data_IF_123288410359
#
_entry.id   IF_123288410359
#
_cell.length_a   1.000
_cell.length_b   1.000
_cell.length_c   1.000
_cell.angle_alpha   90.00
_cell.angle_beta   90.00
_cell.angle_gamma   90.00
#
_symmetry.space_group_name_H-M   'P 1'
#
loop_
_entity.id
_entity.type
_entity.pdbx_description
1 polymer ?
#
# COMPACT_ATOMS: atom_id res chain seq x y z
N UNK A 1 -11.76 -24.14 -21.30
CA UNK A 1 -12.79 -23.82 -20.41
C UNK A 1 -12.42 -24.46 -18.71
N UNK A 2 -11.83 -23.69 -18.15
CA UNK A 2 -11.75 -23.78 -16.76
C UNK A 2 -12.77 -23.42 -16.09
N UNK A 3 -13.15 -24.38 -15.31
CA UNK A 3 -14.86 -24.16 -14.64
C UNK A 3 -14.28 -22.94 -13.20
N UNK A 4 -14.14 -22.21 -13.12
CA UNK A 4 -14.29 -21.32 -11.85
C UNK A 4 -14.32 -22.55 -10.61
N UNK A 5 -13.56 -22.82 -9.78
CA UNK A 5 -14.26 -23.68 -8.94
C UNK A 5 -14.84 -22.65 -8.12
N UNK A 6 -15.67 -22.56 -7.48
CA UNK A 6 -16.51 -21.98 -5.92
C UNK A 6 -15.53 -21.97 -4.91
N UNK A 7 -14.92 -20.51 -4.85
CA UNK A 7 -13.64 -21.07 -3.09
C UNK A 7 -14.88 -20.93 -2.19
N UNK A 8 -14.81 -21.67 -1.15
CA UNK A 8 -15.67 -21.65 -0.20
C UNK A 8 -15.50 -20.05 0.61
N UNK A 9 -16.32 -19.90 0.68
CA UNK A 9 -15.93 -18.43 1.44
C UNK A 9 -16.34 -18.60 3.20
N UNK A 10 -15.30 -18.19 3.67
CA UNK A 10 -14.29 -18.23 4.66
C UNK A 10 -14.95 -17.29 6.10
N UNK A 11 -15.52 -17.81 7.62
CA UNK A 11 -15.68 -17.24 8.07
C UNK A 11 -14.54 -16.58 8.86
N UNK A 12 -15.42 -15.52 9.67
CA UNK A 12 -14.26 -14.93 10.75
C UNK A 12 -13.18 -15.52 11.15
N UNK A 13 -14.03 -16.70 12.11
CA UNK A 13 -13.75 -17.66 12.98
C UNK A 13 -12.56 -18.29 12.22
N UNK A 14 -13.22 -19.16 11.23
CA UNK A 14 -12.06 -20.08 10.16
C UNK A 14 -10.64 -18.82 9.70
N UNK A 15 -10.99 -17.48 9.71
CA UNK A 15 -9.82 -16.87 9.68
C UNK A 15 -8.91 -16.43 11.24
N UNK A 16 -9.48 -16.24 11.98
CA UNK A 16 -8.54 -16.52 13.15
C UNK A 16 -7.76 -17.63 13.72
N UNK A 17 -8.72 -19.13 13.23
CA UNK A 17 -7.82 -20.39 13.26
C UNK A 17 -6.40 -20.58 12.32
N UNK A 18 -6.90 -19.89 11.28
CA UNK A 18 -5.50 -20.00 10.71
C UNK A 18 -4.76 -19.02 11.00
N UNK A 19 -4.88 -17.76 11.40
CA UNK A 19 -4.06 -17.15 11.84
C UNK A 19 -3.43 -17.21 12.68
N UNK A 20 -3.77 -17.75 13.97
CA UNK A 20 -3.24 -18.55 15.20
C UNK A 20 -2.45 -19.75 14.86
N UNK A 21 -2.65 -20.25 13.91
CA UNK A 21 -1.55 -21.76 13.32
C UNK A 21 -0.62 -21.15 12.41
N UNK A 22 -0.58 -19.94 11.48
CA UNK A 22 0.66 -19.94 10.61
C UNK A 22 1.54 -18.83 11.02
N UNK A 23 2.79 -19.08 10.35
CA UNK A 23 3.69 -18.47 10.53
C UNK A 23 3.53 -17.12 9.33
N UNK A 24 2.77 -16.99 8.31
CA UNK A 24 2.74 -15.69 7.21
C UNK A 24 1.34 -15.16 7.80
N UNK A 25 1.33 -14.01 7.38
CA UNK A 25 0.42 -13.01 7.89
C UNK A 25 -0.45 -13.03 7.15
N UNK A 26 -1.84 -12.81 7.48
CA UNK A 26 -3.33 -12.93 6.25
C UNK A 26 -4.43 -12.27 6.29
N UNK A 27 -5.06 -11.66 5.26
CA UNK A 27 -6.09 -11.26 5.21
C UNK A 27 -7.55 -11.45 5.01
N UNK A 28 -8.60 -11.30 6.16
CA UNK A 28 -10.13 -11.72 5.85
C UNK A 28 -10.33 -10.76 4.74
N UNK A 29 -10.97 -10.80 3.47
CA UNK A 29 -11.38 -10.01 2.58
C UNK A 29 -12.93 -10.69 2.09
N UNK A 30 -13.80 -10.00 2.20
CA UNK A 30 -14.56 -10.37 1.13
C UNK A 30 -15.14 -12.54 1.17
N UNK A 31 -15.03 -12.75 2.37
CA UNK A 31 -14.80 -14.36 2.75
C UNK A 31 -13.22 -14.99 2.13
N UNK A 32 -12.41 -14.08 1.60
CA UNK A 32 -11.29 -14.86 1.19
C UNK A 32 -10.68 -14.55 2.06
N UNK A 33 -9.56 -15.27 2.23
CA UNK A 33 -8.23 -15.08 3.17
C UNK A 33 -6.95 -15.51 2.26
N UNK A 34 -6.64 -14.34 1.91
CA UNK A 34 -5.05 -13.86 1.21
C UNK A 34 -3.94 -13.87 2.24
N UNK A 35 -2.83 -14.23 1.94
CA UNK A 35 -1.51 -13.90 2.21
C UNK A 35 -1.08 -12.77 2.16
N UNK A 36 -0.94 -11.84 3.12
CA UNK A 36 -0.77 -10.42 2.71
C UNK A 36 1.03 -10.09 2.48
N UNK A 37 2.07 -10.79 2.52
CA UNK A 37 3.21 -10.69 2.39
C UNK A 37 3.31 -10.47 0.79
N UNK A 38 4.08 -9.19 0.38
CA UNK A 38 4.14 -8.82 -0.67
C UNK A 38 6.00 -8.55 -1.01
N UNK A 39 6.54 -9.82 -1.38
CA UNK A 39 8.12 -9.00 -1.28
C UNK A 39 8.62 -8.24 -2.56
N UNK A 40 7.35 -8.42 -3.62
CA UNK A 40 8.18 -7.32 -5.09
C UNK A 40 7.04 -6.76 -4.94
N UNK A 41 6.86 -5.55 -3.78
CA UNK A 41 5.55 -4.19 -4.41
C UNK A 41 6.25 -3.45 -5.70
N UNK A 42 5.18 -3.28 -6.46
CA UNK A 42 5.23 -2.02 -7.49
C UNK A 42 5.19 -0.89 -6.83
N UNK A 43 4.30 -0.53 -5.86
CA UNK A 43 3.85 0.27 -5.29
C UNK A 43 3.61 0.15 -3.74
N UNK A 44 4.26 0.86 -2.60
CA UNK A 44 3.56 1.00 -1.54
C UNK A 44 2.89 2.20 -0.88
N UNK A 45 1.96 1.73 0.02
CA UNK A 45 0.59 3.46 -0.21
C UNK A 45 1.15 3.39 1.78
N UNK A 46 1.18 4.14 2.10
CA UNK A 46 1.44 4.39 3.32
C UNK A 46 0.42 5.42 4.22
N UNK A 47 -0.64 4.85 5.00
CA UNK A 47 -1.32 6.27 5.96
C UNK A 47 -0.63 6.66 6.88
N UNK A 48 -0.48 7.99 7.40
CA UNK A 48 0.74 8.40 8.05
C UNK A 48 -0.44 8.49 9.88
N UNK A 49 -0.02 8.36 10.78
CA UNK A 49 -0.69 8.42 11.72
C UNK A 49 0.24 9.78 12.61
N UNK A 50 -0.60 9.86 13.52
CA UNK A 50 -0.14 11.38 14.46
C UNK A 50 1.70 10.88 14.76
N UNK A 51 1.39 9.25 15.06
CA UNK A 51 2.65 9.33 15.78
C UNK A 51 4.10 8.41 14.80
N UNK A 52 3.58 7.84 13.45
CA UNK A 52 4.40 7.50 12.28
C UNK A 52 5.46 8.25 11.56
N UNK A 53 4.64 9.87 11.40
CA UNK A 53 5.72 10.96 10.65
C UNK A 53 6.82 11.03 10.78
N UNK A 54 7.16 10.84 11.75
CA UNK A 54 8.90 11.13 12.28
C UNK A 54 9.87 9.97 12.25
N UNK A 55 9.33 8.76 12.20
CA UNK A 55 9.82 7.15 12.50
C UNK A 55 9.42 6.34 10.74
N UNK A 56 8.73 6.57 9.58
CA UNK A 56 8.58 5.63 8.87
C UNK A 56 9.80 6.12 7.94
N UNK A 57 10.04 7.50 7.38
CA UNK A 57 10.85 8.34 6.77
C UNK A 57 11.98 8.22 6.63
N UNK A 58 12.96 7.08 7.90
CA UNK A 58 14.32 7.31 7.91
C UNK A 58 14.85 5.92 7.26
N UNK A 59 15.06 5.18 8.43
CA UNK A 59 15.90 3.35 7.99
C UNK A 59 15.09 2.60 7.39
N UNK A 60 13.56 2.81 7.01
CA UNK A 60 12.77 1.64 6.70
C UNK A 60 12.56 2.49 4.55
N UNK A 61 12.82 3.82 5.06
CA UNK A 61 12.55 4.68 3.82
C UNK A 61 13.47 3.95 2.60
N UNK A 62 14.72 4.12 3.04
CA UNK A 62 16.18 3.90 2.29
C UNK A 62 16.16 2.04 2.48
N UNK A 63 15.86 1.02 3.14
CA UNK A 63 15.49 0.02 2.67
C UNK A 63 14.79 -0.76 1.59
N UNK A 64 13.01 -0.15 1.90
CA UNK A 64 12.51 -0.42 0.53
C UNK A 64 12.83 0.26 -0.68
N UNK A 65 13.25 1.28 -0.82
CA UNK A 65 14.08 1.63 -2.00
C UNK A 65 14.95 0.94 -2.86
N UNK A 66 15.70 -0.03 -1.66
CA UNK A 66 16.80 -1.54 -2.40
C UNK A 66 15.86 -2.50 -3.36
N UNK A 67 14.64 -2.27 -3.04
CA UNK A 67 13.54 -3.41 -3.56
C UNK A 67 13.82 -2.89 -5.42
N UNK A 68 13.88 -3.52 -6.14
CA UNK A 68 14.29 -3.20 -7.74
C UNK A 68 12.74 -3.37 -8.37
N UNK A 69 11.86 -3.79 -7.91
CA UNK A 69 10.32 -3.77 -8.20
C UNK A 69 10.12 -2.67 -7.90
N UNK A 70 10.09 -2.27 -6.73
CA UNK A 70 9.21 -0.79 -6.10
C UNK A 70 9.95 0.21 -7.60
N UNK A 71 8.62 1.17 -7.75
CA UNK A 71 8.83 2.01 -8.82
C UNK A 71 8.25 3.53 -8.34
N UNK A 72 6.91 3.41 -6.74
CA UNK A 72 6.49 4.37 -5.90
C UNK A 72 6.07 4.01 -4.72
N UNK A 73 6.30 5.18 -3.81
CA UNK A 73 5.55 4.75 -2.44
C UNK A 73 5.07 6.15 -2.20
N UNK A 74 3.75 5.90 -1.73
CA UNK A 74 2.93 7.03 -1.21
C UNK A 74 2.37 6.94 0.10
N UNK A 75 2.78 8.26 0.54
CA UNK A 75 2.24 8.61 1.72
C UNK A 75 1.06 9.50 1.29
N UNK A 76 0.06 9.09 2.61
CA UNK A 76 -1.20 9.96 2.73
C UNK A 76 -1.51 10.36 3.68
N UNK A 77 -1.48 11.32 4.34
CA UNK A 77 -1.70 12.11 5.40
C UNK A 77 -3.14 11.72 6.27
N UNK A 78 -3.54 11.93 7.18
CA UNK A 78 -4.54 11.27 7.69
C UNK A 78 -5.13 12.84 8.38
N UNK A 79 -4.12 13.51 8.58
CA UNK A 79 -4.90 14.50 9.67
C UNK A 79 -4.63 16.41 8.28
N UNK A 80 -4.11 15.63 7.27
CA UNK A 80 -3.88 17.06 6.29
C UNK A 80 -4.28 16.73 4.81
N UNK A 81 -4.96 16.93 4.51
CA UNK A 81 -5.43 17.04 2.92
C UNK A 81 -4.13 17.13 2.26
N UNK A 82 -2.90 16.10 2.11
CA UNK A 82 -1.91 15.80 1.66
C UNK A 82 -1.51 14.43 1.27
N UNK A 83 -0.59 14.35 -0.38
CA UNK A 83 -0.19 13.02 -0.46
C UNK A 83 0.94 13.42 -0.78
N UNK A 84 1.70 12.81 -0.62
CA UNK A 84 3.30 12.64 -1.09
C UNK A 84 4.03 11.67 -2.07
N UNK A 85 4.71 11.81 -2.82
CA UNK A 85 5.18 10.48 -3.55
C UNK A 85 6.41 10.68 -4.01
N UNK A 86 7.20 9.32 -3.51
CA UNK A 86 8.48 9.20 -3.84
C UNK A 86 8.41 8.49 -5.03
N UNK A 87 9.05 8.62 -6.86
CA UNK A 87 8.94 8.07 -7.56
C UNK A 87 10.13 7.57 -8.15
N UNK A 88 10.39 6.40 -8.78
CA UNK A 88 11.87 5.95 -8.84
C UNK A 88 11.64 6.38 -10.46
N UNK A 89 12.75 7.19 -10.88
CA UNK A 89 13.42 6.96 -12.36
C UNK A 89 14.60 6.93 -12.39
N UNK A 90 14.95 5.25 -13.25
CA UNK A 90 15.83 4.79 -13.24
C UNK A 90 16.90 4.22 -11.88
N UNK A 91 17.92 5.39 -11.10
CA UNK A 91 18.53 4.97 -10.03
C UNK A 91 18.16 5.75 -9.12
N UNK A 92 17.35 6.85 -9.47
CA UNK A 92 17.41 8.00 -8.67
C UNK A 92 15.73 8.24 -8.45
N UNK A 93 15.32 8.90 -6.91
CA UNK A 93 13.78 8.90 -6.52
C UNK A 93 13.61 10.19 -6.35
N UNK A 94 12.75 10.47 -7.11
CA UNK A 94 12.12 12.01 -7.41
C UNK A 94 10.89 12.07 -6.41
N UNK A 95 11.20 13.45 -5.80
CA UNK A 95 9.89 13.41 -4.61
C UNK A 95 9.04 14.48 -5.15
N UNK A 96 7.60 14.58 -4.85
CA UNK A 96 6.95 15.56 -4.97
C UNK A 96 5.78 15.26 -4.09
N UNK A 97 4.72 16.53 -4.09
CA UNK A 97 3.63 16.46 -3.05
C UNK A 97 2.33 17.41 -3.32
N UNK A 98 1.55 17.09 -3.00
CA UNK A 98 0.06 17.20 -3.87
C UNK A 98 -0.83 17.74 -2.56
N UNK A 99 -1.93 18.66 -2.47
CA UNK A 99 -2.65 19.02 -1.73
C UNK A 99 -3.99 19.38 -1.91
N UNK A 100 -5.09 19.62 -1.15
CA UNK A 100 -6.54 20.02 -1.98
C UNK A 100 -6.69 20.65 -3.31
N UNK A 101 -7.53 20.13 -3.96
CA UNK A 101 -7.76 20.75 -5.40
C UNK A 101 -6.65 20.11 -6.36
N UNK A 102 -5.38 19.48 -5.72
CA UNK A 102 -4.59 18.80 -6.57
C UNK A 102 -4.48 17.42 -6.89
N UNK A 103 -3.89 16.74 -8.04
CA UNK A 103 -3.87 15.20 -8.44
C UNK A 103 -2.44 14.41 -8.17
N UNK A 104 -2.04 13.49 -7.55
CA UNK A 104 -1.48 12.97 -8.26
C UNK A 104 -1.05 11.96 -8.53
N UNK A 105 -0.10 11.41 -9.79
CA UNK A 105 -0.12 10.53 -10.82
C UNK A 105 0.86 9.62 -9.95
N UNK A 106 0.29 8.41 -10.03
CA UNK A 106 1.17 7.35 -10.13
C UNK A 106 1.25 6.34 -11.23
N UNK A 107 2.20 6.97 -11.62
CA UNK A 107 2.44 6.05 -12.86
C UNK A 107 2.83 4.95 -13.07
N UNK A 108 3.36 4.37 -12.62
CA UNK A 108 3.27 2.56 -11.92
C UNK A 108 2.31 2.01 -11.95
N UNK A 109 1.10 2.56 -11.61
CA UNK A 109 0.10 1.61 -11.74
C UNK A 109 -1.19 2.28 -12.76
N UNK A 110 -0.16 3.48 -13.59
CA UNK A 110 -1.57 4.00 -14.27
C UNK A 110 -2.32 4.70 -13.15
N UNK A 111 -2.33 5.16 -12.19
CA UNK A 111 -3.30 5.86 -11.52
C UNK A 111 -3.18 7.21 -11.10
N UNK A 112 -4.40 7.91 -11.15
CA UNK A 112 -4.67 9.49 -10.74
C UNK A 112 -5.02 9.59 -8.86
N UNK A 113 -4.79 10.27 -8.69
CA UNK A 113 -5.28 10.28 -6.82
C UNK A 113 -5.39 12.05 -6.95
N UNK A 114 -6.72 12.22 -6.96
CA UNK A 114 -7.55 13.42 -6.86
C UNK A 114 -7.58 13.57 -5.06
N UNK A 115 -7.02 14.68 -4.60
CA UNK A 115 -6.64 14.89 -3.11
C UNK A 115 -8.17 15.04 -2.36
N UNK A 116 -8.99 15.72 -3.29
CA UNK A 116 -10.02 16.32 -2.31
C UNK A 116 -10.57 14.56 -2.83
N UNK A 117 -10.76 13.99 -3.68
CA UNK A 117 -11.74 12.84 -3.11
C UNK A 117 -11.28 11.44 -1.98
N UNK A 118 -9.82 11.87 -1.74
CA UNK A 118 -9.18 10.94 -0.53
C UNK A 118 -9.99 11.35 0.66
N UNK A 119 -10.23 12.57 0.61
CA UNK A 119 -10.75 13.03 1.89
C UNK A 119 -11.94 13.93 2.18
N UNK A 120 -12.86 12.95 1.43
CA UNK A 120 -13.96 13.97 0.98
C UNK A 120 -15.06 13.50 2.17
#
# INVERSE_FOLDING_TARGET
MAQLAHRPHRTFAQYLELEASSSTKHALFEGDIFETTVLNPTVIVEVLSEGTARNDRGDKLEHFKQIPALQAWVFVAHDDPRIEVHQRIGSTWLYAQWRAGEAARIDAIACLLEVSEIFA
#
